data_IF_494568562123
#
_entry.id   IF_494568562123
#
_cell.length_a   1.000
_cell.length_b   1.000
_cell.length_c   1.000
_cell.angle_alpha   90.00
_cell.angle_beta   90.00
_cell.angle_gamma   90.00
#
_symmetry.space_group_name_H-M   'P 1'
#
loop_
_entity.id
_entity.type
_entity.pdbx_description
1 polymer ?
#
# COMPACT_ATOMS: atom_id res chain seq x y z
N UNK A 1 50.38 32.48 -8.44
CA UNK A 1 51.40 31.91 -7.56
C UNK A 1 50.97 30.71 -6.79
N UNK A 2 50.79 29.59 -7.23
CA UNK A 2 50.28 28.38 -6.23
C UNK A 2 51.49 27.56 -5.93
N UNK A 3 51.73 27.27 -4.52
CA UNK A 3 52.69 26.44 -3.99
C UNK A 3 51.88 24.96 -4.08
N UNK A 4 52.63 24.02 -4.75
CA UNK A 4 52.38 22.68 -4.52
C UNK A 4 52.92 21.85 -3.10
N UNK A 5 51.58 21.37 -2.88
CA UNK A 5 51.30 20.22 -1.85
C UNK A 5 52.08 19.18 -1.93
N UNK A 6 53.11 18.56 -1.32
CA UNK A 6 54.15 16.54 -2.02
C UNK A 6 53.45 16.60 -1.25
N UNK A 7 52.71 15.54 -1.27
CA UNK A 7 52.19 14.09 -0.77
C UNK A 7 53.11 13.07 -0.46
N UNK A 8 53.85 12.88 1.00
CA UNK A 8 55.02 11.94 1.08
C UNK A 8 54.13 10.42 0.92
N UNK A 9 54.26 9.60 0.31
CA UNK A 9 53.98 8.00 0.30
C UNK A 9 54.93 7.23 0.92
N UNK A 10 54.06 6.88 2.05
CA UNK A 10 54.72 6.17 3.59
C UNK A 10 54.20 4.59 3.11
N UNK A 11 55.45 4.07 2.01
CA UNK A 11 55.03 2.39 2.63
C UNK A 11 54.61 1.84 3.86
N UNK A 12 53.49 0.69 3.54
CA UNK A 12 53.14 0.00 5.14
C UNK A 12 53.97 -1.11 4.51
N UNK A 13 54.26 -2.30 5.21
CA UNK A 13 54.85 -3.66 4.76
C UNK A 13 53.67 -4.38 5.16
N UNK A 14 53.69 -5.54 4.93
CA UNK A 14 53.17 -6.74 4.23
C UNK A 14 53.14 -7.64 5.89
N UNK A 15 51.48 -7.43 6.34
CA UNK A 15 51.10 -8.18 7.25
C UNK A 15 50.24 -9.23 6.86
N UNK A 16 50.91 -10.66 6.55
CA UNK A 16 49.97 -11.75 6.46
C UNK A 16 49.29 -12.14 7.51
N UNK A 17 48.03 -11.97 7.62
CA UNK A 17 46.87 -12.69 8.53
C UNK A 17 45.84 -13.12 7.78
N UNK A 18 46.20 -14.52 8.61
CA UNK A 18 45.03 -15.94 7.88
C UNK A 18 43.66 -15.08 8.51
N UNK A 19 43.04 -14.67 7.93
CA UNK A 19 41.44 -14.84 8.55
C UNK A 19 40.67 -16.13 8.41
N UNK A 20 40.65 -16.91 9.20
CA UNK A 20 39.65 -18.03 8.71
C UNK A 20 38.08 -17.77 8.73
N UNK A 21 37.68 -18.16 7.32
CA UNK A 21 36.21 -18.13 6.87
C UNK A 21 35.32 -18.89 7.83
N UNK A 22 35.02 -17.98 8.90
CA UNK A 22 33.63 -18.39 9.61
C UNK A 22 32.09 -17.58 8.74
N UNK A 23 31.84 -19.01 7.82
CA UNK A 23 30.57 -18.82 7.26
C UNK A 23 29.67 -18.86 7.49
N UNK A 24 29.04 -17.85 8.38
CA UNK A 24 28.22 -17.64 9.33
C UNK A 24 27.00 -17.27 8.45
N UNK A 25 26.37 -18.30 8.05
CA UNK A 25 24.72 -18.27 7.72
C UNK A 25 23.39 -16.90 8.21
N UNK A 26 24.31 -15.85 7.45
CA UNK A 26 23.46 -14.54 7.93
C UNK A 26 22.05 -14.57 6.90
N UNK A 27 21.63 -15.78 7.41
CA UNK A 27 19.57 -15.76 6.58
C UNK A 27 19.54 -14.63 7.10
N UNK A 28 19.39 -13.10 6.49
CA UNK A 28 18.67 -12.24 6.05
C UNK A 28 17.22 -12.62 6.19
N UNK A 29 16.52 -11.91 7.66
CA UNK A 29 15.22 -12.46 7.46
C UNK A 29 14.86 -11.57 6.49
N UNK A 30 14.17 -11.74 5.88
CA UNK A 30 13.32 -11.26 4.56
C UNK A 30 12.29 -10.45 5.37
N UNK A 31 12.10 -9.18 4.38
CA UNK A 31 10.73 -8.07 5.57
C UNK A 31 9.77 -9.53 5.58
N UNK A 32 8.69 -9.48 6.77
CA UNK A 32 7.93 -10.07 7.12
C UNK A 32 7.04 -10.69 5.66
N UNK A 33 6.55 -11.63 5.44
CA UNK A 33 5.60 -12.10 4.31
C UNK A 33 4.26 -11.14 4.61
N UNK A 34 3.87 -10.10 4.39
CA UNK A 34 2.66 -9.83 4.33
C UNK A 34 1.36 -11.06 4.42
N UNK A 35 1.01 -11.67 5.15
CA UNK A 35 0.24 -12.54 5.00
C UNK A 35 -0.65 -12.11 4.00
N UNK A 36 -1.18 -13.15 2.94
CA UNK A 36 -1.96 -12.77 2.15
C UNK A 36 -3.29 -12.07 2.66
N UNK A 37 -3.93 -11.01 1.93
CA UNK A 37 -4.56 -10.02 2.37
C UNK A 37 -6.26 -11.16 2.29
N UNK A 38 -6.12 -11.26 3.80
CA UNK A 38 -8.01 -12.06 3.72
C UNK A 38 -8.49 -11.94 2.63
N UNK A 39 -9.21 -13.05 1.64
CA UNK A 39 -9.46 -13.33 0.62
C UNK A 39 -10.72 -12.11 0.93
N UNK A 40 -11.01 -10.76 -0.05
CA UNK A 40 -11.93 -9.86 0.13
C UNK A 40 -13.16 -10.66 0.28
N UNK A 41 -14.37 -10.21 1.58
CA UNK A 41 -15.46 -11.52 1.32
C UNK A 41 -16.30 -10.90 -0.16
N UNK A 42 -16.31 -12.13 -0.74
CA UNK A 42 -17.64 -12.09 -2.24
C UNK A 42 -18.65 -11.21 -1.46
N UNK A 43 -18.62 -10.06 -2.41
CA UNK A 43 -19.94 -9.04 -2.21
C UNK A 43 -21.69 -10.07 -2.36
N UNK A 44 -22.66 -9.47 -1.83
CA UNK A 44 -24.01 -10.65 -2.07
C UNK A 44 -24.49 -9.82 -3.72
N UNK A 45 -24.83 -10.23 -4.12
CA UNK A 45 -25.64 -10.06 -5.44
C UNK A 45 -26.14 -8.17 -5.75
N UNK A 46 -26.62 -8.01 -4.74
CA UNK A 46 -27.29 -6.34 -4.44
C UNK A 46 -26.00 -5.81 -4.38
N UNK A 47 -24.74 -5.97 -3.87
CA UNK A 47 -23.99 -4.78 -3.45
C UNK A 47 -23.01 -5.14 -4.43
N UNK A 48 -22.78 -6.18 -5.40
CA UNK A 48 -22.28 -6.65 -6.59
C UNK A 48 -23.12 -5.28 -7.59
N UNK A 49 -23.96 -5.20 -7.51
CA UNK A 49 -24.37 -4.32 -8.62
C UNK A 49 -24.05 -2.76 -8.34
N UNK A 50 -24.22 -1.79 -6.84
CA UNK A 50 -23.84 -1.31 -6.58
C UNK A 50 -22.39 -0.90 -6.85
N UNK A 51 -21.54 -2.01 -6.78
CA UNK A 51 -20.11 -2.02 -7.26
C UNK A 51 -19.91 -1.55 -8.65
N UNK A 52 -20.48 -2.14 -9.33
CA UNK A 52 -20.51 -2.19 -10.73
C UNK A 52 -21.22 -0.61 -11.25
N UNK A 53 -22.32 -1.02 -10.76
CA UNK A 53 -22.86 0.72 -11.26
C UNK A 53 -22.50 2.24 -10.77
N UNK A 54 -21.68 2.29 -9.62
CA UNK A 54 -21.15 3.18 -8.90
C UNK A 54 -19.66 3.34 -9.00
N UNK A 55 -18.87 2.59 -7.98
CA UNK A 55 -17.76 2.41 -7.27
C UNK A 55 -16.71 2.22 -8.50
N UNK A 56 -16.93 1.04 -9.46
CA UNK A 56 -16.06 0.05 -10.71
C UNK A 56 -15.92 1.62 -12.01
N UNK A 57 -16.66 2.11 -11.91
CA UNK A 57 -16.23 3.26 -12.51
C UNK A 57 -14.77 4.18 -12.69
N UNK A 58 -14.13 4.18 -11.61
CA UNK A 58 -13.10 4.45 -11.08
C UNK A 58 -12.22 3.48 -10.53
N UNK A 59 -12.70 2.97 -9.71
CA UNK A 59 -11.70 1.83 -8.73
C UNK A 59 -11.67 0.66 -9.58
N UNK A 60 -12.21 -0.09 -10.91
CA UNK A 60 -11.42 -0.43 -11.59
C UNK A 60 -10.66 -0.46 -12.89
N UNK A 61 -10.43 1.25 -12.82
CA UNK A 61 -10.35 1.64 -14.17
C UNK A 61 -8.70 2.21 -14.06
N UNK A 62 -7.75 0.94 -14.33
CA UNK A 62 -6.55 2.01 -13.99
C UNK A 62 -5.93 3.36 -14.38
N UNK A 63 -6.75 3.57 -15.41
CA UNK A 63 -6.01 4.93 -15.70
C UNK A 63 -6.97 6.48 -15.32
N UNK A 64 -8.11 5.93 -14.50
CA UNK A 64 -8.92 6.70 -12.83
C UNK A 64 -7.71 7.54 -12.29
N UNK A 65 -7.22 7.00 -11.67
CA UNK A 65 -6.13 7.43 -10.98
C UNK A 65 -6.54 7.23 -8.93
N UNK A 66 -7.77 6.55 -9.05
CA UNK A 66 -8.38 6.04 -8.14
C UNK A 66 -7.83 4.58 -7.79
N UNK A 67 -7.50 4.50 -6.22
CA UNK A 67 -6.90 2.84 -5.68
C UNK A 67 -7.60 2.02 -6.44
N UNK A 68 -7.28 0.88 -7.16
CA UNK A 68 -7.83 0.23 -8.10
C UNK A 68 -8.43 -1.37 -6.91
N UNK A 69 -9.62 -1.72 -7.02
CA UNK A 69 -10.26 -2.82 -6.52
C UNK A 69 -9.47 -3.85 -6.22
N UNK A 70 -8.66 -4.38 -5.05
CA UNK A 70 -7.71 -5.46 -5.36
C UNK A 70 -6.24 -5.00 -5.23
N UNK A 71 -6.28 -3.78 -5.10
CA UNK A 71 -4.46 -3.54 -5.08
C UNK A 71 -3.94 -3.08 -3.91
N UNK A 72 -4.42 -4.29 -2.98
CA UNK A 72 -3.47 -4.06 -1.34
C UNK A 72 -2.89 -2.76 -1.38
N UNK A 73 -1.83 -2.57 -2.14
CA UNK A 73 -0.55 -1.83 -1.88
C UNK A 73 -1.07 -0.29 -2.00
N UNK A 74 -1.71 -0.11 -2.65
CA UNK A 74 -2.73 1.26 -3.08
C UNK A 74 -3.53 1.72 -2.08
N UNK A 75 -4.37 0.65 -1.12
CA UNK A 75 -5.03 0.45 -0.20
C UNK A 75 -4.45 0.81 1.25
N UNK A 76 -3.08 0.18 1.50
CA UNK A 76 -2.71 0.33 2.89
C UNK A 76 -3.02 1.21 3.50
N UNK A 77 -2.19 2.35 2.60
CA UNK A 77 -2.41 3.85 3.53
C UNK A 77 -3.09 4.74 3.76
N UNK A 78 -4.34 3.97 3.31
CA UNK A 78 -5.57 4.60 3.30
C UNK A 78 -6.68 4.05 4.45
N UNK A 79 -6.25 2.72 4.94
CA UNK A 79 -6.95 1.73 5.37
C UNK A 79 -6.23 2.14 6.91
N UNK A 80 -4.90 2.85 6.78
CA UNK A 80 -4.53 3.34 8.04
C UNK A 80 -4.86 4.33 9.06
N UNK A 81 -5.51 5.32 7.64
CA UNK A 81 -6.42 6.65 8.59
C UNK A 81 -7.38 5.95 9.47
N UNK A 82 -8.04 4.99 9.02
CA UNK A 82 -8.94 4.39 10.18
C UNK A 82 -10.62 4.96 9.21
N UNK A 83 -11.60 3.86 9.52
CA UNK A 83 -12.73 3.40 8.88
C UNK A 83 -13.71 4.84 8.95
N UNK A 84 -13.48 5.64 9.97
CA UNK A 84 -14.23 6.81 9.60
C UNK A 84 -14.16 7.86 8.72
N UNK A 85 -12.47 7.70 8.69
CA UNK A 85 -11.84 8.72 8.08
C UNK A 85 -12.37 8.02 6.32
N UNK A 86 -12.42 6.75 6.15
CA UNK A 86 -12.96 6.35 4.65
C UNK A 86 -14.10 6.69 4.74
N UNK A 87 -15.24 6.16 5.26
CA UNK A 87 -16.30 6.34 5.28
C UNK A 87 -16.68 7.97 5.00
N UNK A 88 -16.08 9.19 5.72
CA UNK A 88 -16.24 10.46 5.56
C UNK A 88 -15.27 10.65 4.23
N UNK A 89 -14.45 10.43 3.67
CA UNK A 89 -14.33 10.08 2.51
C UNK A 89 -15.07 10.03 1.11
N UNK A 90 -16.05 9.22 1.47
CA UNK A 90 -17.03 8.54 0.72
C UNK A 90 -17.95 9.53 0.50
N UNK A 91 -18.64 10.28 1.85
CA UNK A 91 -19.89 10.91 1.75
C UNK A 91 -19.28 12.52 1.17
N UNK A 92 -18.68 12.59 1.82
CA UNK A 92 -17.71 14.28 1.08
C UNK A 92 -17.47 14.33 0.16
N UNK A 93 -16.72 13.50 -0.75
CA UNK A 93 -15.89 13.32 -1.64
C UNK A 93 -14.35 13.68 -1.20
N UNK A 94 -14.03 13.09 -2.20
CA UNK A 94 -12.44 13.29 -1.68
C UNK A 94 -11.06 13.22 -2.99
N UNK A 95 -10.30 14.11 -3.48
CA UNK A 95 -10.28 14.59 -4.56
C UNK A 95 -10.81 14.84 -5.97
N UNK A 96 -10.39 13.77 -6.47
CA UNK A 96 -11.39 13.60 -7.86
C UNK A 96 -12.22 12.40 -7.19
N UNK A 97 -12.48 11.91 -6.26
CA UNK A 97 -13.48 10.81 -6.14
C UNK A 97 -15.31 11.88 -5.43
N UNK A 98 -16.39 11.45 -6.42
CA UNK A 98 -17.39 12.79 -5.84
C UNK A 98 -17.90 12.27 -4.65
N UNK A 99 -18.93 12.82 -4.39
CA UNK A 99 -19.67 12.75 -3.42
C UNK A 99 -20.51 11.56 -3.09
N UNK A 100 -20.87 10.88 -2.19
CA UNK A 100 -21.18 9.63 -2.14
C UNK A 100 -20.51 8.55 -2.96
N UNK A 101 -19.48 8.55 -3.30
CA UNK A 101 -18.84 7.85 -4.66
C UNK A 101 -19.50 7.27 -5.43
N UNK A 102 -20.43 8.34 -6.09
CA UNK A 102 -21.61 8.03 -7.11
C UNK A 102 -23.01 7.33 -6.91
N UNK A 103 -23.17 6.58 -5.50
CA UNK A 103 -24.07 6.31 -4.84
C UNK A 103 -24.85 7.07 -4.08
N UNK A 104 -26.16 7.41 -4.56
CA UNK A 104 -26.64 8.18 -4.08
C UNK A 104 -27.67 7.75 -3.08
N UNK A 105 -28.12 5.97 -2.80
CA UNK A 105 -28.96 5.32 -2.42
C UNK A 105 -28.39 4.47 -1.36
N UNK A 106 -26.69 4.75 -1.42
CA UNK A 106 -26.00 3.84 -0.67
C UNK A 106 -26.30 4.46 0.90
N UNK A 107 -26.43 3.26 1.67
CA UNK A 107 -26.02 3.56 3.49
C UNK A 107 -24.61 3.74 3.80
N UNK A 108 -24.20 3.96 5.07
CA UNK A 108 -22.78 3.56 5.51
C UNK A 108 -22.44 2.43 5.69
N UNK A 109 -23.42 0.95 6.00
CA UNK A 109 -23.18 -0.09 5.89
C UNK A 109 -22.65 -0.18 4.69
N UNK A 110 -23.43 -0.44 3.63
CA UNK A 110 -23.13 -0.54 2.26
C UNK A 110 -21.38 0.01 1.94
N UNK A 111 -20.84 1.04 1.94
CA UNK A 111 -19.99 1.59 1.78
C UNK A 111 -19.01 0.88 2.68
N UNK A 112 -19.01 1.02 3.46
CA UNK A 112 -18.06 -0.02 4.90
C UNK A 112 -17.99 -1.66 3.84
N UNK A 113 -19.11 -2.01 3.11
CA UNK A 113 -18.89 -3.21 2.51
C UNK A 113 -17.96 -3.05 1.53
N UNK A 114 -18.35 -2.22 0.85
CA UNK A 114 -17.91 -2.02 -0.40
C UNK A 114 -16.11 -1.38 -0.62
N UNK A 115 -15.96 -0.59 0.48
CA UNK A 115 -14.35 -0.55 0.89
C UNK A 115 -13.78 -1.56 1.16
N UNK A 116 -14.23 -2.34 1.99
CA UNK A 116 -13.63 -3.69 2.54
C UNK A 116 -13.74 -4.54 1.43
N UNK A 117 -14.50 -4.71 0.58
CA UNK A 117 -13.78 -5.56 -0.88
C UNK A 117 -13.08 -5.29 -1.73
N UNK A 118 -13.17 -3.56 -1.93
CA UNK A 118 -11.90 -3.01 -2.45
C UNK A 118 -10.84 -3.19 -1.88
N UNK A 119 -10.31 -3.03 -1.03
CA UNK A 119 -9.18 -2.81 -0.09
C UNK A 119 -9.11 -4.71 0.26
N UNK A 120 -9.60 -5.49 -0.19
CA UNK A 120 -8.87 -6.86 0.33
C UNK A 120 -9.20 -6.81 2.03
N UNK A 121 -9.62 -5.21 2.66
CA UNK A 121 -8.80 -5.26 4.73
C UNK A 121 -10.69 -5.27 5.06
N UNK A 122 -10.80 -5.63 6.35
CA UNK A 122 -11.90 -5.67 7.37
C UNK A 122 -11.43 -4.41 7.99
N UNK A 123 -12.56 -3.25 7.63
CA UNK A 123 -12.26 -1.88 8.31
C UNK A 123 -12.58 -2.34 9.98
N UNK A 124 -11.52 -2.15 11.11
CA UNK A 124 -11.82 -2.21 12.02
C UNK A 124 -12.12 -0.48 12.65
N UNK A 125 -13.25 -0.87 13.81
CA UNK A 125 -13.77 0.75 14.29
C UNK A 125 -12.30 0.96 15.36
#
# INVERSE_FOLDING_TARGET
MHPFLRITFLACPLGAAACLSACGDHRAAGPPSAAPPAAAAALSPELQAVYDRSCKNCHGVPASGAPQAGDARAWVPRIAQGADILIEHTFSGYKSMPPLGACMDCNEKQYRALIEFMSGASLKN
#
